data_IF_646489232038
#
_entry.id   IF_646489232038
#
_cell.length_a   1.000
_cell.length_b   1.000
_cell.length_c   1.000
_cell.angle_alpha   90.00
_cell.angle_beta   90.00
_cell.angle_gamma   90.00
#
_symmetry.space_group_name_H-M   'P 1'
#
loop_
_entity.id
_entity.type
_entity.pdbx_description
1 polymer ?
#
# COMPACT_ATOMS: atom_id res chain seq x y z
N UNK A 1 22.48 6.04 0.15
CA UNK A 1 21.46 4.92 0.46
C UNK A 1 20.07 5.55 0.76
N UNK A 2 18.65 5.09 -0.15
CA UNK A 2 17.94 5.43 0.25
C UNK A 2 16.64 4.32 0.93
N UNK A 3 16.41 4.48 2.03
CA UNK A 3 15.75 3.76 2.36
C UNK A 3 13.89 3.35 2.40
N UNK A 4 13.69 2.46 1.53
CA UNK A 4 12.25 2.07 0.76
C UNK A 4 12.37 1.16 1.45
N UNK A 5 10.79 1.37 2.05
CA UNK A 5 9.95 0.45 2.77
C UNK A 5 8.50 0.16 2.15
N UNK A 6 7.84 -1.04 1.70
CA UNK A 6 6.56 -1.41 1.41
C UNK A 6 5.81 -1.87 2.60
N UNK A 7 4.95 -1.12 3.06
CA UNK A 7 4.21 -1.57 4.22
C UNK A 7 2.90 -2.23 3.83
N UNK A 8 2.06 -3.74 3.34
CA UNK A 8 1.16 -3.65 3.43
C UNK A 8 -0.44 -3.60 4.76
N UNK A 9 -1.11 -2.35 4.75
CA UNK A 9 -1.63 -2.35 5.94
C UNK A 9 -3.25 -3.15 5.47
N UNK A 10 -3.58 -3.71 6.79
CA UNK A 10 -4.80 -4.32 6.95
C UNK A 10 -5.99 -3.70 6.25
N UNK A 11 -6.59 -5.14 5.57
CA UNK A 11 -7.39 -4.80 4.29
C UNK A 11 -7.57 -3.50 3.55
N UNK A 12 -6.00 -2.78 3.76
CA UNK A 12 -6.04 -1.49 3.49
C UNK A 12 -4.90 -1.71 2.04
N UNK A 13 -4.24 -0.23 1.71
CA UNK A 13 -3.28 -0.15 0.61
C UNK A 13 -1.93 -1.08 0.74
N UNK A 14 -1.00 -0.64 -0.07
CA UNK A 14 0.45 -0.54 -0.04
C UNK A 14 0.76 0.73 0.33
N UNK A 15 1.33 0.90 1.23
CA UNK A 15 1.88 2.25 1.77
C UNK A 15 3.61 2.45 1.27
N UNK A 16 4.46 2.88 0.23
CA UNK A 16 5.48 3.35 -0.38
C UNK A 16 6.32 4.21 0.77
N UNK A 17 7.29 3.89 1.54
CA UNK A 17 7.52 4.65 2.28
C UNK A 17 9.38 5.16 1.73
N UNK A 18 9.18 6.11 1.82
CA UNK A 18 11.07 6.67 1.16
C UNK A 18 11.66 7.29 2.35
N UNK A 19 12.46 6.92 2.87
CA UNK A 19 13.30 7.69 3.91
C UNK A 19 11.94 8.42 5.19
N UNK A 20 11.23 7.11 5.49
CA UNK A 20 10.20 7.41 6.59
C UNK A 20 9.26 8.28 6.05
N UNK A 21 9.12 8.43 4.94
CA UNK A 21 7.72 9.46 4.69
C UNK A 21 6.64 8.61 3.10
N UNK A 22 5.70 8.02 3.86
CA UNK A 22 4.61 7.62 2.91
C UNK A 22 4.66 8.91 1.52
N UNK A 23 5.27 8.50 0.34
CA UNK A 23 5.24 8.94 -0.67
C UNK A 23 3.95 8.63 -2.05
N UNK A 24 3.63 7.07 -1.58
CA UNK A 24 2.61 6.51 -2.66
C UNK A 24 1.61 5.39 -1.69
N UNK A 25 0.58 5.86 -2.44
CA UNK A 25 -0.69 4.76 -1.96
C UNK A 25 -0.79 3.64 -2.84
N UNK A 26 -0.53 2.26 -3.14
CA UNK A 26 -0.75 1.42 -4.14
C UNK A 26 -2.21 0.27 -3.93
N UNK A 27 -2.94 0.64 -5.06
CA UNK A 27 -4.10 -0.59 -5.18
C UNK A 27 -3.14 -1.91 -4.96
N UNK A 28 -3.50 -2.57 -4.04
CA UNK A 28 -3.64 -4.02 -3.76
C UNK A 28 -4.75 -5.02 -3.81
N UNK A 29 -6.38 -4.51 -3.60
CA UNK A 29 -7.46 -4.59 -4.18
C UNK A 29 -8.11 -4.93 -5.25
N UNK A 30 -7.46 -4.83 -6.19
CA UNK A 30 -7.97 -4.98 -7.42
C UNK A 30 -9.07 -3.65 -8.30
N UNK A 31 -9.96 -3.06 -6.92
CA UNK A 31 -10.59 -2.49 -8.00
C UNK A 31 -10.86 -0.96 -7.52
N UNK A 32 -10.00 -0.42 -7.30
CA UNK A 32 -9.50 0.82 -7.43
C UNK A 32 -9.80 1.97 -9.03
N UNK A 33 -10.54 3.00 -9.18
CA UNK A 33 -10.64 3.79 -10.03
C UNK A 33 -9.48 4.71 -10.60
N UNK A 34 -8.73 4.71 -10.11
CA UNK A 34 -7.27 5.72 -10.33
C UNK A 34 -6.17 4.64 -9.98
N UNK A 35 -6.75 3.07 -10.93
CA UNK A 35 -5.11 2.75 -10.74
C UNK A 35 -4.21 2.86 -11.30
N UNK A 36 -2.45 2.61 -10.88
CA UNK A 36 -2.45 2.29 -9.85
C UNK A 36 -2.57 2.53 -8.32
N UNK A 37 -2.87 3.64 -8.05
CA UNK A 37 -2.83 4.26 -7.00
C UNK A 37 -4.01 3.55 -6.02
N UNK A 38 -4.22 3.65 -4.55
CA UNK A 38 -5.69 3.71 -3.90
C UNK A 38 -6.58 4.71 -4.23
N UNK A 39 -7.29 5.06 -4.39
CA UNK A 39 -8.61 5.41 -4.01
C UNK A 39 -9.74 5.25 -2.83
N UNK A 40 -9.75 4.19 -1.81
CA UNK A 40 -10.45 4.13 -0.94
C UNK A 40 -11.24 3.16 -1.09
N UNK A 41 -11.63 2.46 -2.47
CA UNK A 41 -12.63 1.31 -2.60
C UNK A 41 -12.18 0.00 -1.93
N UNK A 42 -11.23 -0.03 -1.35
CA UNK A 42 -11.19 -1.37 -0.46
C UNK A 42 -12.05 -1.38 0.70
N UNK A 43 -12.18 -0.27 1.42
CA UNK A 43 -13.07 -0.13 2.09
C UNK A 43 -14.23 -0.63 1.70
N UNK A 44 -14.79 -0.20 0.59
CA UNK A 44 -16.45 -0.36 0.33
C UNK A 44 -16.93 -1.36 -0.44
N UNK A 45 -15.73 -2.12 -0.74
CA UNK A 45 -16.11 -3.23 -1.13
C UNK A 45 -15.58 -4.57 0.17
N UNK A 46 -15.37 -4.05 1.44
CA UNK A 46 -15.08 -5.18 2.16
C UNK A 46 -13.97 -6.09 1.93
N UNK A 47 -12.80 -5.58 1.13
CA UNK A 47 -11.22 -6.02 0.78
C UNK A 47 -10.81 -6.75 2.34
N UNK A 48 -10.23 -7.93 2.44
CA UNK A 48 -9.68 -8.28 3.60
C UNK A 48 -8.38 -9.00 3.19
N UNK A 49 -7.14 -8.40 3.70
CA UNK A 49 -5.89 -8.78 3.20
C UNK A 49 -5.15 -8.37 4.88
N UNK A 50 -4.04 -9.79 5.30
CA UNK A 50 -3.70 -9.34 6.87
C UNK A 50 -2.62 -8.52 6.62
N UNK A 51 -2.02 -7.55 7.48
CA UNK A 51 -0.74 -6.14 6.90
C UNK A 51 0.20 -7.25 6.90
N UNK A 52 1.50 -6.76 5.85
CA UNK A 52 3.02 -7.16 5.93
C UNK A 52 3.86 -6.02 5.72
N UNK A 53 5.30 -6.18 6.36
CA UNK A 53 5.66 -5.37 5.98
C UNK A 53 6.70 -5.99 5.20
N UNK A 54 7.27 -5.35 4.07
CA UNK A 54 8.15 -5.42 2.71
C UNK A 54 9.22 -5.14 2.32
N UNK A 55 10.41 -5.58 2.88
CA UNK A 55 11.68 -4.78 2.91
C UNK A 55 12.04 -5.13 1.49
N UNK A 56 12.42 -4.07 1.18
CA UNK A 56 12.91 -3.88 -0.08
C UNK A 56 14.68 -4.26 -0.68
N UNK A 57 15.06 -3.20 0.16
CA UNK A 57 16.86 -3.19 -0.09
C UNK A 57 16.99 -2.99 1.67
N UNK A 58 18.21 -3.51 1.97
CA UNK A 58 19.15 -3.06 2.82
C UNK A 58 20.09 -2.15 2.70
#
# INVERSE_FOLDING_TARGET
MTNVKIIATENGPLLVEVDGKTTVTLCRCGRSQTQPSCDGTHAKIGFKAPSSEIKVTE
#
